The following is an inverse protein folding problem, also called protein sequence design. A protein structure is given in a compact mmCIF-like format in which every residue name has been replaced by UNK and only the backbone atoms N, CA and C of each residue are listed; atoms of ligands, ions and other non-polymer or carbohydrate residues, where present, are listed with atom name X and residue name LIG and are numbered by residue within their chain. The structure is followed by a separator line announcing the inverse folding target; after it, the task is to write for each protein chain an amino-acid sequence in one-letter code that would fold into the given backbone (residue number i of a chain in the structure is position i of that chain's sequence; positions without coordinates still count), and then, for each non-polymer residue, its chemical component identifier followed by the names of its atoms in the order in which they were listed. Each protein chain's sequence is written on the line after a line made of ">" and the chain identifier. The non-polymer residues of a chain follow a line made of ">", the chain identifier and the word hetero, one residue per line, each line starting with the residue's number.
data_IF_406131743647
#
_entry.id   IF_406131743647
#
_cell.length_a   1.000
_cell.length_b   1.000
_cell.length_c   1.000
_cell.angle_alpha   90.00
_cell.angle_beta   90.00
_cell.angle_gamma   90.00
#
_symmetry.space_group_name_H-M   'P 1'
#
loop_
_entity.id
_entity.type
_entity.pdbx_description
1 polymer ?
#
# COMPACT_ATOMS: atom_id res chain seq x y z
N UNK A 1 59.67 -5.13 -5.49
CA UNK A 1 58.63 -5.48 -4.63
C UNK A 1 57.70 -4.52 -4.75
N UNK A 2 56.66 -4.64 -5.93
CA UNK A 2 55.42 -4.01 -5.61
C UNK A 2 54.30 -4.31 -5.07
N UNK A 3 53.62 -3.41 -4.01
CA UNK A 3 52.70 -3.97 -3.08
C UNK A 3 51.59 -3.04 -3.75
N UNK A 4 50.87 -3.96 -4.23
CA UNK A 4 49.56 -3.97 -4.84
C UNK A 4 48.90 -3.87 -3.90
N UNK A 5 47.78 -2.30 -3.48
CA UNK A 5 46.68 -1.91 -2.41
C UNK A 5 45.88 -2.90 -2.97
N UNK A 6 44.73 -3.67 -2.54
CA UNK A 6 43.33 -3.73 -2.84
C UNK A 6 42.62 -2.93 -2.03
N UNK A 7 41.60 -1.78 -2.81
CA UNK A 7 40.77 -1.33 -1.93
C UNK A 7 39.42 -2.14 -1.95
N UNK A 8 39.13 -2.48 -0.66
CA UNK A 8 37.65 -2.99 -0.72
C UNK A 8 36.90 -1.96 -0.15
N UNK A 9 36.00 -1.61 -1.25
CA UNK A 9 34.65 -1.00 -1.18
C UNK A 9 33.62 -1.62 -0.39
N UNK A 10 33.55 -1.33 0.92
CA UNK A 10 32.33 -2.29 1.20
C UNK A 10 31.22 -1.06 1.53
N UNK A 11 30.67 -1.16 0.53
CA UNK A 11 28.91 -0.68 0.24
C UNK A 11 27.81 -1.42 1.43
N UNK A 12 27.64 -0.84 2.47
CA UNK A 12 26.38 -1.00 3.31
C UNK A 12 24.72 -0.72 2.33
N UNK A 13 24.23 -1.94 1.83
CA UNK A 13 22.94 -1.82 1.45
C UNK A 13 21.81 -1.12 2.93
N UNK A 14 21.43 -0.34 3.17
CA UNK A 14 20.58 0.13 4.38
C UNK A 14 18.94 -0.47 3.67
N UNK A 15 18.54 -1.54 4.01
CA UNK A 15 17.18 -1.67 4.23
C UNK A 15 16.73 -1.07 5.46
N UNK A 16 15.91 0.01 4.85
CA UNK A 16 14.96 0.63 5.37
C UNK A 16 13.68 0.56 6.07
N UNK A 17 12.67 0.28 7.01
CA UNK A 17 11.78 0.41 7.16
C UNK A 17 10.62 2.02 6.82
N UNK A 18 9.88 1.76 6.18
CA UNK A 18 8.93 2.68 6.35
C UNK A 18 7.52 2.30 6.60
N UNK A 19 7.35 3.57 6.38
CA UNK A 19 5.21 3.08 7.33
C UNK A 19 4.42 4.19 6.47
N UNK A 20 2.98 3.82 6.41
CA UNK A 20 1.87 4.64 6.04
C UNK A 20 0.77 3.97 6.90
N UNK A 21 -0.01 5.75 6.96
CA UNK A 21 -1.73 5.31 8.11
C UNK A 21 -2.09 6.41 6.74
N UNK A 22 -3.69 5.90 6.44
CA UNK A 22 -4.57 6.42 5.94
C UNK A 22 -5.88 6.15 7.02
N UNK A 23 -6.95 7.39 7.20
CA UNK A 23 -7.69 7.61 7.34
C UNK A 23 -8.75 8.66 6.74
N UNK A 24 -9.89 7.89 6.90
CA UNK A 24 -11.08 8.25 5.96
C UNK A 24 -12.67 8.27 6.49
N UNK A 25 -13.49 8.40 5.59
CA UNK A 25 -14.96 7.81 5.65
C UNK A 25 -15.62 7.98 4.17
N UNK A 26 -15.79 6.81 3.70
CA UNK A 26 -16.52 6.83 2.36
C UNK A 26 -17.97 7.08 2.33
N UNK A 27 -18.57 7.70 1.44
CA UNK A 27 -20.26 7.93 0.99
C UNK A 27 -20.81 6.47 -0.17
N UNK A 28 -21.49 6.60 0.02
CA UNK A 28 -22.10 5.96 -1.19
C UNK A 28 -23.48 7.69 -1.77
N UNK A 29 -23.45 8.09 -2.99
CA UNK A 29 -24.08 9.62 -2.53
C UNK A 29 -23.84 10.63 -1.50
N UNK A 30 -25.21 10.31 -0.34
CA UNK A 30 -25.15 11.19 0.42
C UNK A 30 -24.99 10.14 2.04
N UNK A 31 -24.87 8.87 1.57
CA UNK A 31 -25.40 7.94 2.54
C UNK A 31 -23.76 7.25 2.53
N UNK A 32 -23.45 6.63 4.45
CA UNK A 32 -22.14 6.42 4.67
C UNK A 32 -22.22 4.92 3.49
N UNK A 33 -21.01 4.72 3.11
CA UNK A 33 -20.69 3.09 2.49
C UNK A 33 -20.01 2.70 3.24
N UNK A 34 -21.20 1.91 4.11
CA UNK A 34 -20.71 0.79 5.17
C UNK A 34 -20.51 -0.64 4.62
N UNK A 35 -19.68 -1.15 5.14
CA UNK A 35 -19.10 -3.13 4.83
C UNK A 35 -17.94 -3.27 3.33
N UNK A 36 -17.86 -1.67 2.64
CA UNK A 36 -16.48 -1.53 1.40
C UNK A 36 -15.48 -2.35 2.07
N UNK A 37 -15.14 -3.11 1.23
CA UNK A 37 -13.53 -3.68 1.43
C UNK A 37 -12.19 -2.05 1.31
N UNK A 38 -11.76 -2.39 1.85
CA UNK A 38 -10.60 -1.10 1.57
C UNK A 38 -8.94 -1.95 1.66
N UNK A 39 -7.85 -1.32 0.93
CA UNK A 39 -7.01 -2.28 1.08
C UNK A 39 -5.53 -0.78 0.77
N UNK A 40 -4.34 -1.05 1.53
CA UNK A 40 -3.28 0.01 1.46
C UNK A 40 -2.96 -1.56 1.11
N UNK A 41 -2.03 -1.38 -0.15
CA UNK A 41 -0.61 -1.60 -1.02
C UNK A 41 0.81 -0.99 -1.09
N UNK A 42 1.76 -1.53 -0.84
CA UNK A 42 3.18 -1.34 -2.01
C UNK A 42 2.44 -2.13 -3.59
N UNK A 43 3.00 -0.89 -4.76
CA UNK A 43 3.04 -1.17 -5.85
C UNK A 43 3.92 -0.93 -6.43
N UNK A 44 4.87 -2.16 -6.56
CA UNK A 44 6.32 -1.81 -7.43
C UNK A 44 6.96 -1.90 -8.52
N UNK A 45 7.07 -0.99 -9.01
CA UNK A 45 7.68 -0.60 -10.40
C UNK A 45 9.01 -1.99 -10.38
N UNK A 46 9.06 -3.11 -10.31
CA UNK A 46 10.28 -3.85 -10.25
C UNK A 46 9.97 -5.05 -10.03
N UNK A 47 11.09 -6.18 -9.52
CA UNK A 47 11.63 -7.40 -9.28
C UNK A 47 10.86 -7.42 -7.45
N UNK A 48 10.68 -6.67 -7.26
CA UNK A 48 9.96 -6.25 -5.97
C UNK A 48 8.44 -6.90 -6.26
N UNK A 49 7.64 -7.60 -5.44
CA UNK A 49 6.23 -8.45 -5.85
C UNK A 49 5.15 -6.87 -4.75
N UNK A 50 4.70 -6.56 -5.68
CA UNK A 50 3.09 -6.02 -4.92
C UNK A 50 3.26 -6.96 -3.49
N UNK A 51 2.76 -6.07 -2.45
CA UNK A 51 2.35 -6.07 -0.98
C UNK A 51 1.37 -5.39 -0.30
N UNK A 52 0.66 -6.61 0.01
CA UNK A 52 -0.64 -6.07 0.99
C UNK A 52 -0.04 -5.36 2.17
N UNK A 53 -0.37 -4.04 2.52
CA UNK A 53 0.51 -3.59 4.35
C UNK A 53 -0.35 -3.56 4.94
N UNK A 54 -2.05 -3.03 4.90
CA UNK A 54 -3.19 -3.89 5.30
C UNK A 54 -4.49 -3.80 4.60
N UNK A 55 -5.42 -4.30 5.26
CA UNK A 55 -6.63 -4.67 4.52
C UNK A 55 -7.89 -4.37 5.54
N UNK A 56 -9.17 -3.63 5.46
CA UNK A 56 -10.03 -3.35 6.28
C UNK A 56 -11.45 -3.50 5.84
N UNK A 57 -12.40 -3.16 6.38
CA UNK A 57 -13.66 -2.84 6.13
C UNK A 57 -14.21 -1.75 6.62
N UNK A 58 -15.03 -0.75 5.99
CA UNK A 58 -15.54 0.35 6.37
C UNK A 58 -16.59 0.46 7.46
N UNK A 59 -16.90 0.81 8.37
CA UNK A 59 -17.65 0.90 9.63
C UNK A 59 -19.42 1.27 9.44
N UNK A 60 -19.95 1.02 9.73
CA UNK A 60 -20.88 1.84 10.01
C UNK A 60 -21.70 2.86 9.91
N UNK A 61 -20.57 3.92 10.15
CA UNK A 61 -20.23 5.77 9.78
C UNK A 61 -19.62 5.58 8.35
N UNK A 62 -19.51 4.46 7.76
CA UNK A 62 -18.22 4.89 6.32
C UNK A 62 -16.43 4.96 6.70
N UNK A 63 -16.25 5.18 8.40
CA UNK A 63 -15.30 5.36 8.42
C UNK A 63 -14.64 3.95 7.99
N UNK A 64 -12.67 4.31 8.40
CA UNK A 64 -11.82 3.25 8.11
C UNK A 64 -10.13 3.92 8.52
N UNK A 65 -9.70 3.18 8.84
CA UNK A 65 -8.18 3.65 9.41
C UNK A 65 -7.43 2.23 9.18
N UNK A 66 -6.19 2.91 8.43
CA UNK A 66 -5.52 1.16 7.67
C UNK A 66 -3.56 1.99 7.97
N UNK A 67 -3.11 1.31 8.60
CA UNK A 67 -1.72 1.43 8.83
C UNK A 67 -0.79 0.15 7.83
N UNK A 68 0.18 0.28 7.86
CA UNK A 68 1.01 -0.73 7.19
C UNK A 68 2.27 -0.23 7.27
N UNK A 69 3.62 -1.19 7.43
CA UNK A 69 5.05 -1.04 6.74
C UNK A 69 5.33 -2.00 6.56
N UNK A 70 6.42 -1.93 5.60
CA UNK A 70 7.59 -2.69 4.59
C UNK A 70 8.90 -2.21 4.64
N UNK A 71 9.94 -3.37 4.58
CA UNK A 71 11.39 -2.86 4.49
C UNK A 71 12.33 -2.94 3.26
N UNK A 72 12.23 -2.30 2.89
CA UNK A 72 12.39 -1.74 1.20
C UNK A 72 13.62 -1.08 1.23
N UNK A 73 14.56 -1.24 0.15
CA UNK A 73 15.77 -0.49 -0.45
C UNK A 73 15.36 0.47 -0.75
N UNK A 74 14.13 0.62 -1.40
CA UNK A 74 13.76 2.06 -2.38
C UNK A 74 12.28 2.76 -1.26
N UNK A 75 12.01 3.81 -1.90
CA UNK A 75 10.95 3.98 -1.79
C UNK A 75 9.64 3.47 -1.79
N UNK A 76 8.66 3.08 -0.89
CA UNK A 76 7.62 2.38 -0.93
C UNK A 76 6.58 3.34 -1.62
N UNK A 77 5.77 2.84 -2.36
CA UNK A 77 5.17 3.39 -3.80
C UNK A 77 3.43 3.19 -2.97
N UNK A 78 2.86 3.39 -2.02
CA UNK A 78 1.62 3.20 -1.31
C UNK A 78 0.36 3.37 -2.39
N UNK A 79 -0.27 2.20 -2.29
CA UNK A 79 -1.73 2.38 -3.39
C UNK A 79 -2.85 2.15 -2.27
N UNK A 80 -3.57 3.07 -2.35
CA UNK A 80 -5.08 2.86 -1.13
C UNK A 80 -6.14 2.40 -2.39
N UNK A 81 -6.66 1.05 -2.63
CA UNK A 81 -7.44 0.60 -3.03
C UNK A 81 -8.82 0.69 -2.35
N UNK A 82 -10.07 0.88 -3.08
CA UNK A 82 -11.63 0.69 -2.65
C UNK A 82 -12.77 -0.07 -3.53
N UNK A 83 -13.27 -1.24 -2.93
CA UNK A 83 -13.73 -2.52 -3.65
C UNK A 83 -14.85 -2.20 -3.33
N UNK A 84 -15.81 -1.58 -3.90
CA UNK A 84 -17.16 -1.07 -3.99
C UNK A 84 -17.59 -0.90 -5.40
N UNK A 85 -18.99 -1.28 -5.52
CA UNK A 85 -20.23 -1.29 -6.71
C UNK A 85 -21.07 -0.31 -6.14
N UNK A 86 -21.17 0.95 -5.38
CA UNK A 86 -21.75 2.21 -5.06
C UNK A 86 -21.28 2.94 -6.44
N UNK A 87 -22.64 2.97 -6.83
CA UNK A 87 -23.09 3.68 -8.35
C UNK A 87 -22.56 2.97 -9.75
N UNK A 88 -21.86 2.16 -9.78
CA UNK A 88 -21.81 1.28 -10.85
C UNK A 88 -22.32 1.11 -11.67
N UNK A 89 -24.06 1.19 -11.80
CA UNK A 89 -24.55 1.29 -12.83
C UNK A 89 -25.46 -0.14 -12.91
N UNK A 90 -26.05 -1.14 -13.67
CA UNK A 90 -26.33 -2.28 -13.52
C UNK A 90 -25.84 -2.91 -14.84
N UNK A 91 -24.44 -3.44 -14.07
CA UNK A 91 -24.00 -4.21 -14.97
C UNK A 91 -23.68 -5.49 -15.35
N UNK A 92 -25.11 -5.57 -16.24
CA UNK A 92 -25.32 -7.30 -16.48
C UNK A 92 -23.91 -8.05 -16.87
N UNK A 93 -24.03 -9.17 -16.05
CA UNK A 93 -23.07 -9.66 -16.32
C UNK A 93 -22.98 -10.79 -17.28
N UNK A 94 -21.75 -10.37 -18.32
CA UNK A 94 -22.26 -10.99 -19.45
C UNK A 94 -21.20 -12.18 -19.01
#
# INVERSE_FOLDING_TARGET
>A
MCNTYAVVIASTVAIREQAVHVKGRLLCGTSPARNVKVKLWDEDDGPDPDDVLDEGTTDSNGGFELEGSTRELTTIDPVFKIYHDCDDGIRVRS
#
